data_IF_405258795764
#
_entry.id   IF_405258795764
#
_cell.length_a   1.000
_cell.length_b   1.000
_cell.length_c   1.000
_cell.angle_alpha   90.00
_cell.angle_beta   90.00
_cell.angle_gamma   90.00
#
_symmetry.space_group_name_H-M   'P 1'
#
loop_
_entity.id
_entity.type
_entity.pdbx_description
1 polymer ?
#
# COMPACT_ATOMS: atom_id res chain seq x y z
N UNK A 1 -46.66 -47.00 -63.19
CA UNK A 1 -45.22 -46.35 -63.40
C UNK A 1 -45.35 -45.40 -61.94
N UNK A 2 -46.00 -46.05 -60.84
CA UNK A 2 -45.90 -45.55 -59.40
C UNK A 2 -45.25 -46.47 -58.31
N UNK A 3 -45.11 -48.01 -58.02
CA UNK A 3 -44.30 -48.40 -57.65
C UNK A 3 -42.75 -48.75 -57.45
N UNK A 4 -41.69 -48.15 -58.40
CA UNK A 4 -40.99 -48.47 -58.41
C UNK A 4 -39.75 -46.99 -57.60
N UNK A 5 -40.47 -45.97 -57.24
CA UNK A 5 -39.99 -44.70 -57.08
C UNK A 5 -39.77 -44.64 -55.94
N UNK A 6 -40.55 -45.66 -54.92
CA UNK A 6 -40.33 -45.95 -53.24
C UNK A 6 -39.31 -46.82 -53.03
N UNK A 7 -38.60 -48.05 -53.48
CA UNK A 7 -37.69 -48.29 -53.08
C UNK A 7 -36.40 -47.98 -53.20
N UNK A 8 -35.86 -46.87 -54.66
CA UNK A 8 -35.04 -45.79 -54.15
C UNK A 8 -34.52 -45.27 -53.15
N UNK A 9 -35.62 -44.15 -53.08
CA UNK A 9 -35.77 -43.30 -51.61
C UNK A 9 -35.56 -43.83 -50.64
N UNK A 10 -35.54 -45.06 -50.57
CA UNK A 10 -35.98 -46.45 -49.01
C UNK A 10 -34.23 -46.36 -48.79
N UNK A 11 -33.80 -47.37 -49.95
CA UNK A 11 -32.39 -47.63 -50.14
C UNK A 11 -31.19 -46.51 -49.62
N UNK A 12 -31.25 -45.40 -50.41
CA UNK A 12 -30.68 -44.11 -50.40
C UNK A 12 -30.81 -43.34 -48.47
N UNK A 13 -31.35 -43.47 -47.75
CA UNK A 13 -32.07 -42.96 -46.42
C UNK A 13 -31.17 -44.09 -45.80
N UNK A 14 -31.06 -45.20 -45.94
CA UNK A 14 -30.60 -46.37 -45.08
C UNK A 14 -29.02 -46.45 -45.11
N UNK A 15 -28.58 -46.05 -46.23
CA UNK A 15 -27.14 -46.15 -46.93
C UNK A 15 -26.74 -44.47 -45.98
N UNK A 16 -27.49 -43.78 -46.20
CA UNK A 16 -26.98 -42.20 -44.93
C UNK A 16 -27.45 -42.60 -43.91
N UNK A 17 -27.69 -43.16 -42.97
CA UNK A 17 -28.35 -43.62 -41.85
C UNK A 17 -27.24 -44.40 -41.01
N UNK A 18 -26.72 -45.42 -41.54
CA UNK A 18 -25.28 -46.22 -41.85
C UNK A 18 -24.13 -45.86 -41.94
N UNK A 19 -24.28 -45.18 -42.71
CA UNK A 19 -22.66 -44.31 -42.95
C UNK A 19 -22.54 -43.04 -41.42
N UNK A 20 -23.84 -42.50 -41.38
CA UNK A 20 -24.00 -41.64 -40.06
C UNK A 20 -23.44 -42.10 -38.76
N UNK A 21 -23.49 -43.52 -38.13
CA UNK A 21 -23.16 -44.33 -37.19
C UNK A 21 -21.95 -45.10 -37.40
N UNK A 22 -21.11 -44.65 -37.90
CA UNK A 22 -19.59 -44.72 -37.75
C UNK A 22 -18.70 -44.02 -37.71
N UNK A 23 -19.12 -42.62 -37.52
CA UNK A 23 -17.83 -42.09 -37.19
C UNK A 23 -17.77 -42.16 -35.14
N UNK A 24 -17.61 -43.00 -34.75
CA UNK A 24 -16.98 -43.60 -33.48
C UNK A 24 -15.50 -43.28 -33.43
N UNK A 25 -15.26 -42.04 -33.79
CA UNK A 25 -13.77 -41.27 -33.67
C UNK A 25 -13.47 -42.13 -32.21
N UNK A 26 -12.38 -43.09 -32.49
CA UNK A 26 -11.79 -44.15 -31.84
C UNK A 26 -11.34 -42.95 -29.92
N UNK A 27 -12.13 -43.65 -29.08
CA UNK A 27 -12.10 -42.71 -27.73
C UNK A 27 -10.72 -43.03 -27.15
N UNK A 28 -9.58 -42.03 -27.68
CA UNK A 28 -7.70 -42.42 -27.34
C UNK A 28 -7.76 -42.40 -26.08
N UNK A 29 -7.09 -42.60 -24.93
CA UNK A 29 -6.41 -42.81 -23.80
C UNK A 29 -5.64 -41.59 -23.98
N UNK A 30 -4.96 -41.09 -25.10
CA UNK A 30 -4.29 -39.95 -25.18
C UNK A 30 -5.07 -38.24 -24.53
N UNK A 31 -6.39 -38.58 -25.01
CA UNK A 31 -7.21 -37.41 -24.73
C UNK A 31 -7.59 -37.34 -23.18
N UNK A 32 -8.44 -38.29 -22.63
CA UNK A 32 -8.28 -38.44 -21.37
C UNK A 32 -6.51 -38.13 -20.35
N UNK A 33 -5.70 -38.55 -20.76
CA UNK A 33 -4.71 -37.95 -20.07
C UNK A 33 -3.94 -36.39 -20.57
N UNK A 34 -4.60 -35.67 -22.14
CA UNK A 34 -4.15 -34.37 -22.28
C UNK A 34 -5.69 -33.04 -21.80
N UNK A 35 -6.33 -33.58 -20.71
CA UNK A 35 -7.62 -32.87 -20.92
C UNK A 35 -7.42 -33.10 -19.00
N UNK A 36 -7.02 -34.07 -18.36
CA UNK A 36 -6.68 -34.43 -17.06
C UNK A 36 -4.97 -33.29 -16.94
N UNK A 37 -4.31 -33.13 -17.73
CA UNK A 37 -3.65 -32.35 -17.46
C UNK A 37 -3.47 -30.99 -18.30
N UNK A 38 -4.54 -30.34 -18.64
CA UNK A 38 -4.75 -29.41 -18.92
C UNK A 38 -5.84 -28.89 -17.71
N UNK A 39 -6.47 -29.83 -16.97
CA UNK A 39 -7.23 -29.48 -15.92
C UNK A 39 -6.21 -29.51 -14.69
N UNK A 40 -5.57 -30.05 -14.60
CA UNK A 40 -4.67 -29.95 -13.24
C UNK A 40 -3.50 -28.64 -13.25
N UNK A 41 -3.14 -28.06 -14.18
CA UNK A 41 -2.85 -26.95 -14.89
C UNK A 41 -3.42 -25.78 -14.41
N UNK A 42 -4.90 -25.61 -14.78
CA UNK A 42 -5.79 -24.54 -14.59
C UNK A 42 -6.17 -24.50 -12.86
N UNK A 43 -6.15 -25.52 -12.54
CA UNK A 43 -6.23 -26.00 -10.79
C UNK A 43 -4.90 -25.37 -10.08
N UNK A 44 -3.47 -25.72 -10.84
CA UNK A 44 -2.59 -25.46 -10.02
C UNK A 44 -2.53 -23.48 -9.72
N UNK A 45 -2.84 -23.11 -11.05
CA UNK A 45 -2.61 -21.96 -11.41
C UNK A 45 -3.75 -20.95 -10.64
N UNK A 46 -4.75 -21.45 -10.53
CA UNK A 46 -5.78 -20.74 -9.65
C UNK A 46 -5.40 -20.85 -7.98
N UNK A 47 -4.80 -22.12 -7.79
CA UNK A 47 -4.84 -21.94 -6.33
C UNK A 47 -2.86 -20.99 -5.97
N UNK A 48 -2.29 -20.74 -6.70
CA UNK A 48 -1.27 -19.85 -6.79
C UNK A 48 -1.76 -18.74 -7.01
N UNK A 49 -2.73 -18.09 -7.70
CA UNK A 49 -3.28 -17.11 -7.85
C UNK A 49 -4.23 -16.79 -6.54
N UNK A 50 -4.55 -17.39 -5.87
CA UNK A 50 -5.35 -17.62 -4.30
C UNK A 50 -4.41 -17.35 -3.80
N UNK A 51 -3.39 -18.15 -3.42
CA UNK A 51 -2.36 -17.79 -2.20
C UNK A 51 -1.19 -16.46 -2.57
N UNK A 52 -1.30 -16.02 -3.40
CA UNK A 52 -0.50 -14.49 -3.83
C UNK A 52 -1.61 -13.59 -3.55
N UNK A 53 -2.78 -13.58 -3.52
CA UNK A 53 -3.92 -12.91 -3.46
C UNK A 53 -4.28 -12.50 -1.93
N UNK A 54 -4.58 -13.83 -1.59
CA UNK A 54 -4.05 -14.00 0.31
C UNK A 54 -3.10 -13.30 0.78
N UNK A 55 -1.98 -13.35 0.35
CA UNK A 55 -0.71 -12.42 1.20
C UNK A 55 -0.83 -11.09 0.66
N UNK A 56 -1.11 -10.59 -0.35
CA UNK A 56 -1.25 -9.34 -0.96
C UNK A 56 -2.35 -8.36 0.02
N UNK A 57 -3.71 -9.07 0.14
CA UNK A 57 -4.35 -9.26 1.08
C UNK A 57 -4.36 -8.72 2.47
N UNK A 58 -3.85 -9.58 2.90
CA UNK A 58 -3.92 -10.09 4.38
C UNK A 58 -2.52 -10.21 4.77
N UNK A 59 -1.39 -9.33 3.86
CA UNK A 59 -0.10 -8.84 4.68
C UNK A 59 -0.21 -8.01 5.69
N UNK A 60 -1.40 -7.05 5.59
CA UNK A 60 -1.14 -5.54 6.70
C UNK A 60 -1.63 -5.80 7.47
N UNK A 61 -2.97 -6.64 7.38
CA UNK A 61 -3.34 -7.19 8.94
C UNK A 61 -2.80 -8.10 9.79
N UNK A 62 -1.96 -9.17 8.93
CA UNK A 62 -0.97 -10.10 9.63
C UNK A 62 0.15 -9.55 10.59
N UNK A 63 0.65 -7.87 10.11
CA UNK A 63 1.54 -7.70 10.98
C UNK A 63 0.66 -6.83 11.51
N UNK A 64 -0.39 -5.88 11.42
CA UNK A 64 -1.25 -5.23 12.26
C UNK A 64 -1.18 -5.86 13.54
N UNK A 65 -2.09 -7.01 13.37
CA UNK A 65 -1.96 -8.10 14.75
C UNK A 65 -0.64 -8.74 15.73
N UNK A 66 0.42 -7.79 14.86
CA UNK A 66 2.08 -8.73 15.68
C UNK A 66 2.47 -9.90 15.31
N UNK A 67 2.00 -10.48 14.42
CA UNK A 67 2.19 -11.78 14.11
C UNK A 67 3.31 -12.11 13.32
N UNK A 68 3.65 -10.71 12.27
CA UNK A 68 5.16 -10.93 11.59
C UNK A 68 5.47 -9.11 11.60
N UNK A 69 6.25 -9.19 11.70
CA UNK A 69 7.30 -7.25 11.56
C UNK A 69 6.72 -6.24 9.85
N UNK A 70 6.32 -4.98 10.25
CA UNK A 70 5.47 -4.36 9.47
C UNK A 70 6.47 -4.67 7.93
N UNK A 71 7.72 -4.28 7.92
CA UNK A 71 8.49 -4.18 7.22
C UNK A 71 8.51 -5.41 6.07
N UNK A 72 8.70 -6.30 6.97
CA UNK A 72 8.77 -8.23 6.46
C UNK A 72 7.47 -8.23 5.43
N UNK A 73 6.45 -7.78 5.97
CA UNK A 73 4.70 -8.00 5.79
C UNK A 73 4.67 -7.14 4.40
N UNK A 74 5.36 -5.90 4.32
CA UNK A 74 5.33 -5.36 3.09
C UNK A 74 6.07 -5.56 1.98
N UNK A 75 6.82 -6.03 2.72
CA UNK A 75 7.72 -6.74 1.31
C UNK A 75 7.04 -7.97 0.49
N UNK A 76 6.56 -9.08 1.72
CA UNK A 76 6.02 -9.79 0.96
C UNK A 76 4.61 -9.42 -0.02
N UNK A 77 4.07 -8.69 0.88
CA UNK A 77 3.03 -8.20 -0.43
C UNK A 77 3.70 -7.52 -1.76
N UNK A 78 4.91 -6.75 -1.77
CA UNK A 78 5.32 -6.43 -3.20
C UNK A 78 5.90 -7.26 -3.52
N UNK A 79 6.53 -8.70 -2.74
CA UNK A 79 6.97 -9.56 -4.25
C UNK A 79 5.91 -10.56 -4.48
N UNK A 80 4.79 -11.00 -3.76
CA UNK A 80 3.80 -12.00 -3.97
C UNK A 80 3.12 -10.78 -4.86
N UNK A 81 2.50 -9.30 -5.37
CA UNK A 81 2.17 -8.60 -6.14
C UNK A 81 2.74 -8.01 -7.51
N UNK A 82 3.88 -8.60 -7.71
CA UNK A 82 4.95 -8.76 -8.46
C UNK A 82 4.97 -9.66 -9.42
N UNK A 83 5.03 -11.01 -8.37
CA UNK A 83 4.57 -12.40 -9.12
C UNK A 83 3.03 -12.72 -9.62
N UNK A 84 1.93 -11.98 -8.94
CA UNK A 84 0.90 -11.91 -9.35
C UNK A 84 0.78 -11.28 -10.52
N UNK A 85 1.38 -10.24 -11.13
CA UNK A 85 1.62 -9.35 -12.31
C UNK A 85 1.89 -10.00 -13.53
N UNK A 86 3.11 -10.58 -12.96
CA UNK A 86 3.41 -11.50 -13.69
C UNK A 86 2.95 -12.82 -14.59
N UNK A 87 2.24 -13.43 -13.44
CA UNK A 87 1.30 -14.73 -14.00
C UNK A 87 0.29 -13.95 -14.78
N UNK A 88 -0.56 -12.86 -14.21
CA UNK A 88 -1.72 -12.30 -14.86
C UNK A 88 -0.70 -12.06 -16.55
N UNK A 89 0.21 -11.18 -16.81
CA UNK A 89 0.59 -11.07 -18.01
C UNK A 89 0.68 -11.77 -18.61
N UNK A 90 1.77 -13.03 -18.36
CA UNK A 90 2.01 -14.72 -18.86
C UNK A 90 0.66 -15.01 -19.42
N UNK A 91 -0.40 -15.05 -18.69
CA UNK A 91 -1.61 -15.81 -18.89
C UNK A 91 -2.15 -14.84 -19.66
N UNK A 92 -2.56 -13.72 -20.12
CA UNK A 92 -3.43 -12.86 -20.74
C UNK A 92 -2.31 -12.79 -22.23
N UNK A 93 -0.79 -13.02 -22.42
CA UNK A 93 0.02 -13.11 -23.37
C UNK A 93 -0.88 -14.69 -24.06
N UNK A 94 -0.83 -15.43 -23.54
CA UNK A 94 -1.03 -16.96 -24.00
C UNK A 94 -2.56 -16.73 -24.54
N UNK A 95 -3.64 -16.57 -23.92
CA UNK A 95 -5.05 -16.02 -24.19
C UNK A 95 -4.64 -15.15 -25.91
N UNK A 96 -3.80 -14.33 -25.67
CA UNK A 96 -3.92 -13.34 -26.78
C UNK A 96 -3.22 -14.43 -27.96
N UNK A 97 -2.08 -15.12 -27.97
CA UNK A 97 -1.68 -15.91 -29.22
C UNK A 97 -2.68 -17.06 -29.66
N UNK A 98 -3.63 -17.98 -28.36
CA UNK A 98 -4.69 -18.58 -28.71
C UNK A 98 -5.73 -17.93 -29.68
N UNK A 99 -5.77 -16.87 -29.48
CA UNK A 99 -6.65 -15.87 -30.42
C UNK A 99 -5.94 -15.50 -31.68
N UNK A 100 -5.40 -15.32 -31.68
CA UNK A 100 -3.95 -15.86 -33.28
C UNK A 100 -4.28 -16.99 -33.83
N UNK A 101 -4.11 -17.93 -33.13
CA UNK A 101 -4.50 -18.94 -33.68
C UNK A 101 -5.93 -19.67 -33.60
N UNK A 102 -6.65 -18.77 -33.94
CA UNK A 102 -8.34 -19.14 -34.12
C UNK A 102 -9.01 -19.75 -32.72
N UNK A 103 -8.28 -19.63 -31.49
CA UNK A 103 -8.85 -19.99 -30.07
C UNK A 103 -9.02 -19.11 -29.10
N UNK A 104 -9.25 -18.27 -29.16
CA UNK A 104 -9.47 -17.16 -28.18
C UNK A 104 -10.80 -17.53 -27.02
N UNK A 105 -11.45 -18.08 -27.29
CA UNK A 105 -12.71 -18.12 -26.48
C UNK A 105 -12.73 -19.43 -25.38
N UNK A 106 -12.55 -20.71 -25.59
CA UNK A 106 -11.72 -21.67 -24.55
C UNK A 106 -10.53 -21.18 -23.64
N UNK A 107 -9.74 -20.71 -24.09
CA UNK A 107 -8.37 -20.10 -23.36
C UNK A 107 -8.98 -19.03 -22.03
N UNK A 108 -9.86 -18.11 -22.40
CA UNK A 108 -10.65 -17.06 -22.01
C UNK A 108 -11.20 -17.96 -21.06
N UNK A 109 -11.89 -18.49 -21.27
CA UNK A 109 -13.08 -18.81 -19.95
C UNK A 109 -12.25 -19.63 -19.18
N UNK A 110 -10.94 -20.38 -19.56
CA UNK A 110 -10.83 -21.11 -18.60
C UNK A 110 -9.98 -20.53 -18.01
N UNK A 111 -9.37 -19.66 -17.65
CA UNK A 111 -8.42 -19.07 -16.76
C UNK A 111 -8.23 -17.64 -16.39
N UNK A 112 -9.95 -16.58 -16.76
CA UNK A 112 -10.53 -15.27 -16.69
C UNK A 112 -10.55 -14.53 -15.66
N UNK A 113 -10.94 -15.89 -14.43
CA UNK A 113 -10.95 -15.82 -12.72
C UNK A 113 -9.34 -15.48 -12.24
N UNK A 114 -8.70 -16.20 -12.72
CA UNK A 114 -6.64 -16.07 -12.40
C UNK A 114 -6.71 -14.52 -13.02
N UNK A 115 -6.94 -14.35 -14.08
CA UNK A 115 -6.21 -12.63 -14.29
C UNK A 115 -6.98 -12.24 -13.79
N UNK A 116 -8.19 -11.76 -13.37
CA UNK A 116 -9.14 -10.78 -13.36
C UNK A 116 -8.25 -10.92 -11.91
N UNK A 117 -8.53 -11.70 -10.96
CA UNK A 117 -7.95 -11.60 -9.38
C UNK A 117 -6.74 -11.15 -9.28
N UNK A 118 -5.88 -11.99 -9.88
CA UNK A 118 -4.54 -11.21 -9.72
C UNK A 118 -3.94 -10.09 -10.28
N UNK A 119 -4.84 -9.31 -11.80
CA UNK A 119 -4.39 -8.32 -12.03
C UNK A 119 -5.23 -7.36 -11.34
N UNK A 120 -6.25 -7.31 -10.43
CA UNK A 120 -7.05 -6.30 -9.96
C UNK A 120 -5.91 -6.07 -8.34
N UNK A 121 -6.19 -7.13 -8.00
CA UNK A 121 -5.25 -7.05 -6.66
C UNK A 121 -4.04 -6.70 -6.66
N UNK A 122 -3.26 -7.01 -7.19
CA UNK A 122 -1.76 -6.83 -7.60
C UNK A 122 -1.54 -5.18 -8.06
N UNK A 123 -2.64 -5.23 -9.15
CA UNK A 123 -2.49 -3.82 -9.79
C UNK A 123 -2.71 -3.03 -8.79
N UNK A 124 -3.91 -3.08 -7.67
CA UNK A 124 -4.14 -2.19 -7.21
C UNK A 124 -3.06 -1.70 -5.86
N UNK A 125 -2.48 -2.73 -4.97
CA UNK A 125 -1.65 -2.79 -4.73
C UNK A 125 -0.11 -1.97 -5.27
N UNK A 126 0.14 -2.54 -6.41
CA UNK A 126 1.06 -1.43 -7.36
C UNK A 126 0.49 0.14 -7.57
N UNK A 127 -0.88 0.26 -7.74
CA UNK A 127 -1.37 1.29 -7.76
C UNK A 127 -1.47 2.27 -6.52
N UNK A 128 -1.70 1.72 -5.38
CA UNK A 128 -1.26 2.39 -4.07
C UNK A 128 0.09 3.00 -3.63
N UNK A 129 0.70 1.86 -4.61
CA UNK A 129 2.30 2.30 -4.01
C UNK A 129 3.11 2.77 -5.01
N UNK A 130 2.50 3.57 -6.47
CA UNK A 130 3.22 3.46 -7.47
C UNK A 130 4.22 4.77 -7.29
N UNK A 131 4.06 5.52 -5.51
CA UNK A 131 4.99 6.83 -6.08
C UNK A 131 6.01 6.72 -5.22
N UNK A 132 6.42 5.08 -4.73
CA UNK A 132 7.39 4.48 -4.08
C UNK A 132 8.70 5.78 -4.40
N UNK A 133 8.88 5.64 -6.41
CA UNK A 133 9.69 5.76 -6.49
C UNK A 133 10.02 7.42 -6.31
N UNK A 134 8.84 8.11 -6.51
CA UNK A 134 9.03 9.70 -6.00
C UNK A 134 9.38 10.27 -4.98
N UNK A 135 9.03 9.46 -3.90
CA UNK A 135 10.01 10.05 -2.74
C UNK A 135 11.35 10.19 -2.45
N UNK A 136 12.10 10.83 -2.03
CA UNK A 136 13.46 10.77 -1.25
C UNK A 136 13.41 9.21 -0.41
N UNK A 137 14.39 9.26 -0.24
CA UNK A 137 15.30 8.19 0.46
C UNK A 137 15.66 8.38 2.01
N UNK A 138 14.74 9.47 2.35
CA UNK A 138 14.44 9.68 4.11
C UNK A 138 13.28 9.10 4.36
N UNK A 139 13.73 8.67 6.00
CA UNK A 139 13.13 8.24 7.07
C UNK A 139 12.48 9.11 8.09
N UNK A 140 13.01 10.35 8.15
CA UNK A 140 13.16 11.33 9.33
C UNK A 140 12.71 13.45 8.70
N UNK A 141 11.71 13.87 8.71
CA UNK A 141 11.46 15.23 8.58
C UNK A 141 11.60 15.55 10.08
N UNK A 142 11.77 17.20 9.92
CA UNK A 142 11.79 18.15 10.48
C UNK A 142 11.50 19.37 9.80
N UNK A 143 10.75 20.31 10.63
CA UNK A 143 10.12 21.16 10.78
C UNK A 143 11.78 22.75 10.37
N UNK A 144 12.53 22.18 11.31
CA UNK A 144 13.70 22.84 11.34
C UNK A 144 14.64 22.23 11.13
N UNK A 145 15.85 21.75 10.07
CA UNK A 145 16.60 20.41 9.77
C UNK A 145 17.82 20.83 10.31
N UNK A 146 18.12 22.71 10.95
CA UNK A 146 19.34 22.97 11.53
C UNK A 146 19.11 22.87 13.35
N UNK A 147 17.84 22.52 13.67
CA UNK A 147 17.89 22.48 15.11
C UNK A 147 16.41 21.97 15.31
N UNK A 148 17.01 20.47 15.27
CA UNK A 148 15.59 19.38 15.01
C UNK A 148 15.33 19.54 16.82
N UNK A 149 13.83 18.86 17.18
CA UNK A 149 13.51 18.95 18.29
C UNK A 149 14.62 17.47 18.61
N UNK A 150 14.54 17.30 20.01
CA UNK A 150 15.38 16.20 20.54
C UNK A 150 14.53 15.08 21.55
N UNK A 151 14.47 13.89 20.97
CA UNK A 151 13.97 12.90 21.81
C UNK A 151 14.47 12.62 23.10
N UNK A 152 13.77 12.60 24.12
CA UNK A 152 14.02 12.15 25.39
C UNK A 152 13.68 11.24 26.14
N UNK A 153 12.25 11.09 26.14
CA UNK A 153 12.02 9.86 26.95
C UNK A 153 11.79 8.45 26.06
N UNK A 154 11.53 8.89 23.96
CA UNK A 154 11.77 7.43 23.27
C UNK A 154 12.98 7.30 23.10
N UNK A 155 14.08 8.15 23.37
CA UNK A 155 15.66 7.39 23.44
C UNK A 155 16.05 6.39 24.29
N UNK A 156 15.12 6.45 25.91
CA UNK A 156 15.48 5.14 26.39
C UNK A 156 14.57 3.80 26.00
N UNK A 157 13.45 3.73 25.10
CA UNK A 157 12.59 2.82 24.50
C UNK A 157 13.08 2.52 23.08
N UNK A 158 14.34 3.11 22.63
CA UNK A 158 14.77 2.94 21.20
C UNK A 158 15.35 1.31 21.27
N UNK A 159 15.12 0.40 20.45
CA UNK A 159 15.54 -0.39 20.16
C UNK A 159 16.42 -0.72 18.73
N UNK A 160 18.01 -2.03 19.08
CA UNK A 160 19.12 -1.11 18.77
C UNK A 160 18.51 -1.52 16.74
N UNK A 161 17.23 -1.86 16.54
CA UNK A 161 16.72 -2.69 15.15
C UNK A 161 16.31 -1.79 14.54
N UNK A 162 15.76 -0.49 15.34
CA UNK A 162 14.79 0.77 14.90
C UNK A 162 15.85 1.68 14.32
N UNK A 163 15.33 2.82 13.06
CA UNK A 163 16.27 3.91 12.92
C UNK A 163 17.08 4.60 14.09
N UNK A 164 18.08 5.46 13.93
CA UNK A 164 17.84 6.66 14.98
C UNK A 164 16.98 7.89 14.82
N UNK A 165 16.55 7.94 16.28
CA UNK A 165 16.30 9.12 16.29
C UNK A 165 16.63 10.72 16.26
N UNK A 166 17.63 10.86 15.73
CA UNK A 166 18.71 11.84 15.41
C UNK A 166 18.64 12.12 14.20
N UNK A 167 18.35 13.43 13.74
CA UNK A 167 18.02 13.73 12.58
C UNK A 167 19.45 14.02 11.54
N UNK A 168 19.80 13.12 10.48
CA UNK A 168 21.54 12.92 9.81
C UNK A 168 21.21 14.33 9.28
N UNK A 169 21.54 15.48 9.40
CA UNK A 169 21.20 16.89 9.01
C UNK A 169 21.71 17.21 7.66
N UNK A 170 23.20 16.97 7.38
CA UNK A 170 24.20 16.83 6.50
C UNK A 170 23.83 15.97 5.18
N UNK A 171 22.96 14.86 5.33
CA UNK A 171 22.54 13.80 4.36
C UNK A 171 21.01 14.01 3.60
N UNK A 172 20.23 14.45 5.21
CA UNK A 172 18.58 14.57 5.16
C UNK A 172 18.60 16.08 4.61
N UNK A 173 18.95 16.97 4.97
CA UNK A 173 18.83 18.47 4.58
C UNK A 173 18.02 18.68 3.27
N UNK A 174 19.37 18.47 2.49
CA UNK A 174 18.68 19.10 1.24
C UNK A 174 18.31 18.20 -0.11
N UNK A 175 17.73 16.90 0.68
CA UNK A 175 16.63 16.14 0.28
C UNK A 175 15.50 16.27 0.60
N UNK A 176 15.45 17.06 1.80
CA UNK A 176 14.15 17.48 2.37
C UNK A 176 13.44 18.67 1.72
N UNK A 177 14.41 19.72 1.76
CA UNK A 177 14.69 21.04 1.19
C UNK A 177 13.81 20.70 -0.44
N UNK A 178 14.96 19.90 -0.97
CA UNK A 178 14.01 19.51 -2.25
C UNK A 178 12.83 19.17 -2.63
N UNK A 179 12.54 18.08 -1.73
CA UNK A 179 11.05 17.42 -1.97
C UNK A 179 9.77 18.23 -1.03
N UNK A 180 10.16 18.57 0.04
CA UNK A 180 9.31 19.67 1.07
C UNK A 180 9.82 20.75 1.53
N UNK A 181 9.97 22.16 0.62
CA UNK A 181 9.73 23.07 1.00
C UNK A 181 8.84 23.96 1.72
N UNK A 182 7.79 23.45 1.97
CA UNK A 182 6.95 24.13 2.64
C UNK A 182 6.48 23.65 3.87
N UNK A 183 7.73 22.41 4.82
CA UNK A 183 7.50 22.12 5.92
C UNK A 183 8.51 23.52 6.53
N UNK A 184 7.90 24.11 7.72
CA UNK A 184 8.57 25.15 8.20
C UNK A 184 8.25 25.09 9.90
N UNK A 185 8.62 25.49 10.60
CA UNK A 185 8.30 26.17 12.00
C UNK A 185 6.73 27.13 12.23
N UNK A 186 5.85 26.40 12.68
CA UNK A 186 4.70 27.36 12.86
C UNK A 186 5.03 27.85 13.65
N UNK A 187 4.67 30.10 13.72
CA UNK A 187 4.59 31.00 14.21
C UNK A 187 3.28 31.32 14.83
N UNK A 188 3.19 31.65 15.78
CA UNK A 188 2.10 31.89 17.08
C UNK A 188 1.73 33.18 17.72
N UNK A 189 0.57 33.58 17.98
CA UNK A 189 0.77 34.45 18.83
C UNK A 189 0.32 34.04 20.02
N UNK A 190 0.26 32.68 20.23
CA UNK A 190 -0.31 32.44 21.33
C UNK A 190 0.98 32.24 22.87
N UNK A 191 1.33 32.51 23.61
CA UNK A 191 2.10 32.62 24.05
C UNK A 191 2.06 31.04 24.92
N UNK A 192 3.76 30.50 25.22
CA UNK A 192 4.22 29.08 25.57
C UNK A 192 3.15 27.89 26.10
N UNK A 193 2.73 28.46 27.57
CA UNK A 193 1.84 27.79 27.89
C UNK A 193 0.64 27.23 26.93
N UNK A 194 -0.25 28.07 26.54
CA UNK A 194 -1.31 28.15 25.86
C UNK A 194 -1.46 27.29 23.85
N UNK A 195 -0.08 27.27 23.80
CA UNK A 195 0.42 26.95 22.37
C UNK A 195 1.12 25.39 22.84
N UNK A 196 1.79 25.05 23.97
CA UNK A 196 1.82 23.51 24.16
C UNK A 196 0.61 23.06 24.76
N UNK A 197 -0.57 23.30 25.20
CA UNK A 197 -1.86 22.88 25.59
C UNK A 197 -2.30 22.69 24.18
N UNK A 198 -2.37 23.66 23.33
CA UNK A 198 -3.50 23.66 21.79
C UNK A 198 -2.37 22.22 21.36
N UNK A 199 -0.90 22.16 21.18
CA UNK A 199 0.06 21.28 20.63
C UNK A 199 -0.68 20.09 20.99
N UNK A 200 -0.53 19.49 22.34
CA UNK A 200 -1.18 18.54 22.74
C UNK A 200 -2.57 17.89 22.81
N UNK A 201 -3.54 19.21 22.49
CA UNK A 201 -4.38 19.12 22.04
C UNK A 201 -5.12 18.16 21.03
N UNK A 202 -4.02 18.87 20.23
CA UNK A 202 -3.89 18.48 18.41
C UNK A 202 -3.37 17.32 18.14
N UNK A 203 -2.55 16.96 18.69
CA UNK A 203 -1.99 15.74 19.14
C UNK A 203 -2.50 14.84 19.28
N UNK A 204 -3.13 14.52 20.19
CA UNK A 204 -4.60 13.87 20.89
C UNK A 204 -5.67 13.53 19.56
N UNK A 205 -5.94 14.36 19.47
CA UNK A 205 -7.20 14.72 18.29
C UNK A 205 -6.61 14.05 16.99
N UNK A 206 -5.57 14.13 16.63
CA UNK A 206 -5.10 13.03 15.14
C UNK A 206 -4.61 11.90 16.02
N UNK A 207 -5.34 11.07 17.08
CA UNK A 207 -5.09 9.88 17.03
C UNK A 207 -3.40 9.79 17.65
N UNK A 208 -2.48 10.62 17.71
CA UNK A 208 -1.33 10.36 18.33
C UNK A 208 -1.46 9.96 19.39
N UNK A 209 -0.44 8.86 19.72
CA UNK A 209 -0.07 7.77 21.18
C UNK A 209 0.95 8.81 22.17
N UNK A 210 0.48 9.88 23.17
CA UNK A 210 1.43 11.07 23.94
C UNK A 210 1.92 9.81 24.47
N UNK A 211 3.60 9.69 24.54
CA UNK A 211 4.32 8.79 25.22
C UNK A 211 4.85 9.82 26.33
N UNK A 212 4.81 10.84 26.31
CA UNK A 212 6.01 11.40 27.23
C UNK A 212 5.17 13.37 27.04
N UNK A 213 5.34 14.11 28.22
CA UNK A 213 5.03 15.55 28.01
C UNK A 213 6.17 15.82 29.37
N UNK A 214 6.61 16.97 28.89
CA UNK A 214 7.03 17.78 29.83
C UNK A 214 6.84 19.32 29.79
N UNK A 215 6.25 19.97 30.65
CA UNK A 215 5.39 21.33 30.79
C UNK A 215 6.34 22.08 31.16
N UNK A 216 7.60 21.88 31.49
CA UNK A 216 8.77 23.14 32.43
C UNK A 216 9.71 22.76 30.88
N UNK A 217 9.65 21.85 29.91
CA UNK A 217 10.12 21.88 28.37
C UNK A 217 9.26 22.01 27.65
N UNK A 218 8.82 22.72 27.72
CA UNK A 218 7.45 22.52 26.54
C UNK A 218 7.95 21.59 25.40
N UNK A 219 8.14 20.02 25.91
CA UNK A 219 8.37 19.50 24.67
C UNK A 219 7.19 18.23 25.14
N UNK A 220 6.55 17.66 23.62
CA UNK A 220 5.83 16.36 23.77
C UNK A 220 6.50 15.22 22.58
N UNK A 221 6.51 14.47 23.48
CA UNK A 221 6.89 13.08 22.28
C UNK A 221 5.46 12.46 22.11
N UNK A 222 5.15 11.76 21.05
CA UNK A 222 4.29 10.79 20.98
C UNK A 222 4.50 9.98 19.80
N UNK A 223 3.69 8.77 19.55
CA UNK A 223 4.03 7.86 18.71
C UNK A 223 2.16 7.90 17.61
N UNK A 224 2.84 7.60 16.67
CA UNK A 224 1.92 6.87 15.86
C UNK A 224 2.18 5.86 14.76
N UNK A 225 1.09 4.76 14.96
CA UNK A 225 0.68 3.31 14.23
C UNK A 225 0.39 3.39 13.14
N UNK A 226 0.80 3.23 11.50
CA UNK A 226 -0.16 2.98 10.59
C UNK A 226 -1.41 1.95 10.59
N UNK A 227 -2.48 2.11 10.14
CA UNK A 227 -3.69 1.68 10.35
C UNK A 227 -3.45 0.33 9.47
N UNK A 228 -2.86 0.10 8.36
CA UNK A 228 -2.76 -0.96 7.39
C UNK A 228 -1.68 -2.07 7.98
N UNK A 229 -0.47 -1.62 7.92
CA UNK A 229 0.85 -2.10 8.04
C UNK A 229 1.22 -2.37 9.67
N UNK A 230 0.78 -1.50 10.29
CA UNK A 230 1.35 -1.13 12.09
C UNK A 230 2.63 -0.67 11.87
N UNK A 231 2.95 -0.31 10.77
CA UNK A 231 4.50 1.03 11.07
C UNK A 231 4.35 1.76 12.08
N UNK A 232 5.16 1.95 12.80
CA UNK A 232 5.39 3.13 14.07
C UNK A 232 6.68 4.25 13.64
N UNK A 233 6.15 5.53 13.79
CA UNK A 233 6.53 6.84 13.49
C UNK A 233 6.08 7.38 14.60
N UNK A 234 7.78 7.97 15.26
CA UNK A 234 7.52 8.72 16.86
C UNK A 234 7.53 10.24 16.14
N UNK A 235 7.23 10.87 17.21
CA UNK A 235 7.02 12.40 16.83
C UNK A 235 7.23 13.14 17.98
N UNK A 236 8.48 13.95 18.00
CA UNK A 236 8.81 15.14 19.18
C UNK A 236 8.13 16.64 18.57
N UNK A 237 7.62 17.17 19.44
CA UNK A 237 7.03 19.20 19.18
C UNK A 237 7.40 19.61 20.02
N UNK A 238 8.34 20.44 20.18
CA UNK A 238 8.97 21.87 21.01
C UNK A 238 8.29 22.88 20.94
N UNK A 239 8.07 23.57 21.52
CA UNK A 239 7.17 24.59 21.72
C UNK A 239 8.52 25.93 22.47
N UNK A 240 8.93 26.64 21.76
CA UNK A 240 10.07 27.90 22.42
C UNK A 240 9.24 29.13 22.30
N UNK A 241 9.56 30.13 23.45
CA UNK A 241 9.10 31.17 23.29
C UNK A 241 10.07 32.05 21.85
N UNK A 242 8.87 32.93 21.21
CA UNK A 242 9.22 33.61 20.10
C UNK A 242 8.19 34.95 20.31
N UNK A 243 9.17 36.26 20.23
CA UNK A 243 8.50 37.60 20.83
C UNK A 243 8.43 37.67 19.03
N UNK A 244 6.98 38.15 18.97
CA UNK A 244 6.84 39.28 17.64
C UNK A 244 7.06 40.51 18.28
N UNK A 245 6.52 41.55 17.15
CA UNK A 245 6.64 42.80 17.34
C UNK A 245 5.60 43.10 18.62
N UNK A 246 4.54 43.02 18.32
CA UNK A 246 3.35 43.37 19.59
C UNK A 246 2.65 42.31 20.48
N UNK A 247 3.70 41.85 20.88
CA UNK A 247 3.28 40.55 21.83
C UNK A 247 4.50 39.27 22.12
N UNK A 248 3.83 38.47 23.26
CA UNK A 248 4.42 37.25 23.66
C UNK A 248 3.76 36.39 22.83
N UNK A 249 4.06 35.38 21.95
CA UNK A 249 4.17 34.23 20.96
C UNK A 249 5.11 33.00 20.83
N UNK A 250 4.77 31.91 20.04
CA UNK A 250 5.91 31.05 20.15
C UNK A 250 5.97 30.60 18.69
N UNK A 251 6.93 29.95 18.57
CA UNK A 251 7.36 28.98 17.78
C UNK A 251 7.57 27.89 17.95
N UNK A 252 6.79 26.68 17.35
CA UNK A 252 6.47 25.51 17.23
C UNK A 252 7.37 24.24 16.30
N UNK A 253 8.57 23.60 17.10
CA UNK A 253 8.87 22.88 15.95
C UNK A 253 8.79 21.60 16.26
N UNK A 254 8.30 20.49 14.96
CA UNK A 254 8.13 19.41 14.85
C UNK A 254 9.29 18.09 14.12
N UNK A 255 9.55 17.02 14.55
CA UNK A 255 10.26 16.15 13.86
C UNK A 255 9.56 14.92 14.01
N UNK A 256 9.55 14.21 12.89
CA UNK A 256 8.88 13.13 12.99
C UNK A 256 9.65 11.80 12.22
N UNK A 257 10.29 10.70 12.63
CA UNK A 257 10.65 9.56 12.48
C UNK A 257 10.29 8.10 12.55
N UNK A 258 10.49 7.10 10.96
CA UNK A 258 10.13 5.82 11.32
C UNK A 258 10.79 5.00 12.04
N UNK A 259 9.80 4.13 12.72
CA UNK A 259 11.04 3.23 13.58
C UNK A 259 11.87 2.34 12.28
N UNK A 260 11.41 2.09 10.98
CA UNK A 260 11.84 1.28 10.59
C UNK A 260 11.62 1.48 8.63
N UNK A 261 12.79 1.08 7.76
CA UNK A 261 12.43 1.57 6.60
C UNK A 261 13.65 2.80 6.88
N UNK A 262 13.98 2.60 5.16
CA UNK A 262 14.83 3.43 4.62
C UNK A 262 14.38 4.94 4.12
N UNK A 263 13.42 4.82 3.80
CA UNK A 263 12.35 5.64 3.22
C UNK A 263 10.37 5.66 3.83
N UNK A 264 10.04 6.76 4.09
CA UNK A 264 8.92 6.52 4.53
C UNK A 264 7.09 7.01 3.49
N UNK A 265 7.93 6.97 2.58
CA UNK A 265 6.38 7.17 1.79
C UNK A 265 6.33 8.85 1.57
N UNK A 266 6.79 9.52 2.14
CA UNK A 266 6.17 10.60 2.57
C UNK A 266 5.23 10.46 3.95
N UNK A 267 4.87 9.85 4.36
CA UNK A 267 4.19 9.52 5.95
C UNK A 267 5.03 10.71 6.53
N UNK A 268 5.72 10.75 6.99
CA UNK A 268 6.04 11.64 8.09
C UNK A 268 5.66 13.43 7.45
N UNK A 269 5.95 13.69 6.25
CA UNK A 269 5.75 14.58 5.59
C UNK A 269 4.38 15.18 5.72
N UNK A 270 3.40 14.22 5.34
CA UNK A 270 2.09 14.33 5.52
C UNK A 270 1.44 14.64 6.76
N UNK A 271 2.13 14.04 7.86
CA UNK A 271 1.63 13.69 9.08
C UNK A 271 2.02 15.35 9.56
N UNK A 272 3.16 16.09 9.74
CA UNK A 272 3.96 17.13 9.79
C UNK A 272 2.62 18.32 9.55
N UNK A 273 2.16 17.72 8.36
CA UNK A 273 1.05 18.54 7.17
C UNK A 273 -0.10 19.22 8.18
N UNK A 274 0.36 17.56 8.08
CA UNK A 274 -2.20 17.74 8.96
C UNK A 274 -1.52 18.43 10.82
N UNK A 275 -0.72 18.05 11.68
CA UNK A 275 -0.49 18.22 12.60
C UNK A 275 -0.75 20.17 12.39
N UNK A 276 0.73 21.07 11.49
CA UNK A 276 0.42 22.16 11.18
C UNK A 276 -1.08 23.01 10.71
N UNK A 277 -1.33 22.20 10.22
CA UNK A 277 -3.23 22.80 9.33
C UNK A 277 -4.02 22.99 10.91
N UNK A 278 -3.78 21.37 11.59
CA UNK A 278 -4.65 21.49 12.88
C UNK A 278 -4.67 22.14 13.97
N UNK A 279 -3.08 22.66 13.97
CA UNK A 279 -2.68 23.81 15.14
C UNK A 279 -3.43 25.38 14.59
N UNK A 280 -2.94 25.43 13.24
CA UNK A 280 -3.47 25.99 12.72
C UNK A 280 -4.47 27.50 12.82
N UNK A 281 -5.40 26.23 12.34
CA UNK A 281 -6.91 25.82 12.59
C UNK A 281 -7.08 26.44 14.05
N UNK A 282 -7.11 25.54 15.02
CA UNK A 282 -6.88 25.89 16.65
C UNK A 282 -6.67 26.97 17.09
N UNK A 283 -6.07 27.92 16.76
CA UNK A 283 -5.48 29.01 17.27
C UNK A 283 -6.23 29.84 16.38
N UNK A 284 -6.86 29.65 15.28
CA UNK A 284 -7.01 30.99 14.41
C UNK A 284 -8.91 30.86 14.59
N UNK A 285 -9.12 30.45 15.81
CA UNK A 285 -10.65 30.08 15.91
C UNK A 285 -10.82 30.72 17.54
N UNK A 286 -9.70 30.47 18.19
CA UNK A 286 -9.36 31.52 19.52
C UNK A 286 -8.86 32.70 19.51
N UNK A 287 -9.00 33.44 18.37
CA UNK A 287 -8.30 35.23 18.07
C UNK A 287 -9.88 35.64 18.07
N UNK A 288 -9.75 36.53 19.28
CA UNK A 288 -10.99 37.88 19.40
C UNK A 288 -11.66 38.74 18.10
N UNK A 289 -13.01 38.73 17.82
CA UNK A 289 -13.01 39.13 16.38
C UNK A 289 -12.65 40.49 16.50
N UNK A 290 -12.14 40.96 15.30
CA UNK A 290 -11.37 42.56 15.17
C UNK A 290 -12.52 43.41 15.38
#
# INVERSE_FOLDING_TARGET
>A
MRKDRNCSQAMEKENNCITRKMSTRPYTKGEDVMSATHHNFTRANAVIALSLLIIVIFAGPVARLGLCAPLTAFKAAMFASLVGLSICGLLTLWVIIRGLQGEPTPALKAHWKTIVLTGLASGFFWILNAQVGNYPPIHSITTDPSSPPLFEFLTHQREDHWNSLSYPQEKNAPLQLAAYPDIRPVMTTSPPDEAYTTALTVAQSLGWDIVHTSGEKYLIEASQTSFWFGFVDDIAIRVQPHTPPHGAGSRIDLISVSRVGMNDFGANATRLRQFIRAFEKATNQHKPPL
#
